data_IF_287864660603
#
_entry.id   IF_287864660603
#
_cell.length_a   1.000
_cell.length_b   1.000
_cell.length_c   1.000
_cell.angle_alpha   90.00
_cell.angle_beta   90.00
_cell.angle_gamma   90.00
#
_symmetry.space_group_name_H-M   'P 1'
#
loop_
_entity.id
_entity.type
_entity.pdbx_description
1 polymer ?
#
# COMPACT_ATOMS: atom_id res chain seq x y z
N UNK A 1 -39.09 -9.69 60.08
CA UNK A 1 -39.16 -10.12 59.03
C UNK A 1 -39.69 -10.74 58.04
N UNK A 2 -40.41 -10.96 57.20
CA UNK A 2 -41.19 -12.24 56.89
C UNK A 2 -40.46 -12.65 55.77
N UNK A 3 -39.60 -13.36 55.83
CA UNK A 3 -39.17 -14.10 54.51
C UNK A 3 -40.42 -15.04 53.66
N UNK A 4 -40.56 -13.94 52.15
CA UNK A 4 -41.32 -14.71 51.24
C UNK A 4 -40.58 -16.12 50.67
N UNK A 5 -41.32 -17.41 51.09
CA UNK A 5 -40.84 -18.48 50.45
C UNK A 5 -41.51 -18.54 49.15
N UNK A 6 -40.69 -18.40 48.01
CA UNK A 6 -41.01 -18.68 46.60
C UNK A 6 -41.50 -20.21 46.22
N UNK A 7 -42.43 -20.32 46.00
CA UNK A 7 -42.83 -21.53 45.70
C UNK A 7 -41.60 -21.96 43.94
N UNK A 8 -40.77 -22.70 44.37
CA UNK A 8 -40.17 -23.11 43.10
C UNK A 8 -40.71 -23.19 41.49
N UNK A 9 -41.84 -23.63 41.72
CA UNK A 9 -42.74 -23.62 40.30
C UNK A 9 -43.20 -22.51 39.85
N UNK A 10 -43.45 -21.32 40.94
CA UNK A 10 -43.69 -20.14 40.22
C UNK A 10 -42.55 -19.41 39.44
N UNK A 11 -41.29 -19.87 39.61
CA UNK A 11 -40.06 -19.83 39.21
C UNK A 11 -39.92 -20.03 38.03
N UNK A 12 -40.24 -21.33 37.73
CA UNK A 12 -39.83 -22.19 36.55
C UNK A 12 -40.86 -21.96 35.33
N UNK A 13 -42.49 -21.58 35.89
CA UNK A 13 -43.47 -20.89 34.71
C UNK A 13 -43.24 -19.67 34.63
N UNK A 14 -42.23 -18.71 35.05
CA UNK A 14 -41.39 -17.89 34.52
C UNK A 14 -40.54 -17.39 33.65
N UNK A 15 -39.42 -18.28 34.02
CA UNK A 15 -38.43 -18.35 33.76
C UNK A 15 -39.09 -19.37 31.63
N UNK A 16 -39.58 -19.93 31.99
CA UNK A 16 -40.23 -21.16 30.55
C UNK A 16 -41.54 -19.74 30.13
N UNK A 17 -42.09 -18.97 30.33
CA UNK A 17 -42.71 -17.69 29.69
C UNK A 17 -41.83 -17.03 29.28
N UNK A 18 -40.57 -15.73 29.81
CA UNK A 18 -39.71 -15.09 29.29
C UNK A 18 -38.93 -16.32 28.12
N UNK A 19 -38.48 -17.31 28.14
CA UNK A 19 -37.91 -18.05 27.14
C UNK A 19 -38.86 -18.01 25.69
N UNK A 20 -40.08 -17.93 25.67
CA UNK A 20 -41.37 -18.34 24.79
C UNK A 20 -41.51 -16.44 24.00
N UNK A 21 -41.55 -15.46 25.47
CA UNK A 21 -41.16 -14.46 24.66
C UNK A 21 -40.21 -13.96 24.00
N UNK A 22 -38.72 -14.52 24.11
CA UNK A 22 -37.91 -14.04 23.68
C UNK A 22 -37.67 -15.03 21.90
N UNK A 23 -38.24 -15.87 21.89
CA UNK A 23 -38.69 -16.99 20.31
C UNK A 23 -39.07 -15.96 19.74
N UNK A 24 -40.68 -15.43 20.29
CA UNK A 24 -41.81 -14.85 19.22
C UNK A 24 -40.96 -13.52 19.05
N UNK A 25 -39.86 -12.78 19.63
CA UNK A 25 -39.28 -11.72 19.30
C UNK A 25 -38.49 -11.08 17.74
N UNK A 26 -37.83 -12.25 17.85
CA UNK A 26 -37.05 -12.71 15.97
C UNK A 26 -38.17 -12.91 15.45
N UNK A 27 -39.06 -13.44 15.36
CA UNK A 27 -39.91 -13.44 13.70
C UNK A 27 -40.21 -11.89 13.29
N UNK A 28 -40.44 -10.91 14.58
CA UNK A 28 -40.77 -9.64 13.83
C UNK A 28 -39.79 -8.45 13.30
N UNK A 29 -38.93 -9.08 13.94
CA UNK A 29 -37.36 -8.37 13.43
C UNK A 29 -37.23 -8.68 12.72
N UNK A 30 -37.08 -9.66 11.80
CA UNK A 30 -37.08 -10.41 10.65
C UNK A 30 -37.56 -9.50 9.47
N UNK A 31 -39.04 -9.71 9.82
CA UNK A 31 -39.80 -8.89 9.21
C UNK A 31 -39.91 -7.38 8.68
N UNK A 32 -39.30 -6.91 9.44
CA UNK A 32 -38.92 -5.38 9.33
C UNK A 32 -37.44 -5.04 8.34
N UNK A 33 -36.83 -6.18 8.51
CA UNK A 33 -35.98 -6.23 7.82
C UNK A 33 -35.91 -6.66 6.42
N UNK A 34 -36.14 -7.38 6.07
CA UNK A 34 -36.68 -7.94 5.08
C UNK A 34 -37.95 -7.20 3.78
N UNK A 35 -37.47 -6.62 3.65
CA UNK A 35 -38.01 -6.02 2.28
C UNK A 35 -38.60 -6.70 1.26
N UNK A 36 -40.27 -6.40 1.18
CA UNK A 36 -41.37 -7.20 0.42
C UNK A 36 -40.77 -6.28 -1.13
N UNK A 37 -40.65 -7.40 -1.89
CA UNK A 37 -40.10 -7.28 -3.23
C UNK A 37 -41.42 -7.01 -4.06
N UNK A 38 -41.88 -5.76 -3.73
CA UNK A 38 -43.01 -5.38 -4.89
C UNK A 38 -43.16 -6.41 -5.88
N UNK A 39 -43.69 -7.15 -6.35
CA UNK A 39 -44.08 -7.63 -7.93
C UNK A 39 -44.84 -6.58 -8.82
N UNK A 40 -43.96 -5.50 -8.94
CA UNK A 40 -43.80 -4.71 -10.02
C UNK A 40 -42.56 -5.13 -10.84
N UNK A 41 -42.87 -5.51 -12.13
CA UNK A 41 -42.02 -6.30 -13.46
C UNK A 41 -41.56 -4.24 -13.53
N UNK A 42 -40.66 -4.17 -12.91
CA UNK A 42 -39.56 -2.72 -13.29
C UNK A 42 -38.64 -3.17 -14.37
N UNK A 43 -39.07 -2.82 -15.97
CA UNK A 43 -38.31 -2.97 -16.69
C UNK A 43 -37.17 -2.08 -16.37
N UNK A 44 -36.73 -3.29 -15.47
CA UNK A 44 -35.07 -2.47 -15.81
C UNK A 44 -34.30 -1.47 -17.58
N UNK A 45 -34.48 -0.28 -16.61
CA UNK A 45 -33.46 0.47 -17.63
C UNK A 45 -32.27 0.18 -18.28
N UNK A 46 -31.89 -0.45 -19.76
CA UNK A 46 -31.12 -1.11 -20.05
C UNK A 46 -29.79 -0.78 -19.91
N UNK A 47 -29.20 -1.80 -19.08
CA UNK A 47 -27.79 -1.60 -17.95
C UNK A 47 -27.22 -1.43 -19.51
N UNK A 48 -26.55 -0.02 -19.63
CA UNK A 48 -25.74 0.59 -20.51
C UNK A 48 -24.53 -0.31 -19.96
N UNK A 49 -24.10 -0.85 -20.71
CA UNK A 49 -22.77 -1.84 -20.63
C UNK A 49 -21.79 -0.33 -19.78
N UNK A 50 -20.89 -0.36 -19.17
CA UNK A 50 -20.22 0.61 -18.69
C UNK A 50 -18.80 1.05 -19.63
N UNK A 51 -19.31 2.14 -20.23
CA UNK A 51 -17.60 2.40 -21.20
C UNK A 51 -16.91 1.94 -20.22
N UNK A 52 -15.82 1.14 -21.36
CA UNK A 52 -14.86 1.04 -20.87
C UNK A 52 -13.98 2.51 -20.72
N UNK A 53 -13.66 2.22 -19.48
CA UNK A 53 -12.99 3.44 -18.39
C UNK A 53 -11.55 3.96 -19.07
N UNK A 54 -10.98 4.27 -20.49
CA UNK A 54 -9.85 4.67 -20.75
C UNK A 54 -9.31 5.52 -19.61
N UNK A 55 -8.56 4.70 -18.93
CA UNK A 55 -7.53 5.38 -17.85
C UNK A 55 -6.95 6.98 -18.51
N UNK A 56 -7.12 8.14 -17.70
CA UNK A 56 -6.27 8.85 -18.22
C UNK A 56 -4.85 8.99 -18.83
N UNK A 57 -4.84 8.85 -20.08
CA UNK A 57 -3.51 8.60 -21.20
C UNK A 57 -2.45 9.40 -20.15
N UNK A 58 -1.57 8.83 -19.90
CA UNK A 58 -0.54 9.47 -18.83
C UNK A 58 0.30 9.80 -19.89
N UNK A 59 1.14 11.36 -19.98
CA UNK A 59 2.23 11.59 -20.60
C UNK A 59 3.48 10.96 -20.42
N UNK A 60 4.35 10.66 -21.26
CA UNK A 60 6.36 10.16 -20.61
C UNK A 60 6.88 10.92 -19.96
N UNK A 61 6.39 12.34 -19.89
CA UNK A 61 6.63 13.40 -18.88
C UNK A 61 6.05 12.74 -17.23
N UNK A 62 4.68 12.83 -16.99
CA UNK A 62 3.89 12.43 -15.91
C UNK A 62 4.45 10.88 -15.13
N UNK A 63 4.89 10.09 -16.60
CA UNK A 63 5.54 8.73 -15.96
C UNK A 63 6.34 8.51 -15.43
N UNK A 64 7.55 9.84 -16.41
CA UNK A 64 8.25 9.85 -15.57
C UNK A 64 8.87 10.56 -14.55
N UNK A 65 7.64 11.55 -14.03
CA UNK A 65 7.90 12.48 -12.79
C UNK A 65 7.28 11.42 -11.68
N UNK A 66 6.68 10.70 -12.31
CA UNK A 66 5.75 9.25 -10.76
C UNK A 66 6.77 8.57 -10.49
N UNK A 67 7.26 8.06 -11.57
CA UNK A 67 8.79 7.16 -11.35
C UNK A 67 9.68 8.03 -10.60
N UNK A 68 10.28 8.93 -10.27
CA UNK A 68 10.99 9.53 -10.08
C UNK A 68 10.63 9.81 -8.72
N UNK A 69 9.31 10.54 -8.25
CA UNK A 69 8.91 10.22 -6.55
C UNK A 69 8.55 9.26 -6.13
N UNK A 70 8.68 8.32 -6.78
CA UNK A 70 8.37 6.83 -6.21
C UNK A 70 9.80 6.32 -5.79
N UNK A 71 10.73 6.56 -6.67
CA UNK A 71 11.97 6.22 -6.44
C UNK A 71 12.89 6.79 -5.20
N UNK A 72 12.25 8.32 -5.25
CA UNK A 72 12.67 9.22 -3.91
C UNK A 72 12.23 8.59 -2.22
N UNK A 73 10.94 8.24 -2.76
CA UNK A 73 10.30 8.05 -1.27
C UNK A 73 10.84 7.11 -0.79
N UNK A 74 11.33 5.35 -1.98
CA UNK A 74 12.07 4.62 -1.16
C UNK A 74 13.53 4.40 -1.60
N UNK A 75 14.15 5.85 -1.81
CA UNK A 75 15.02 5.72 -1.11
C UNK A 75 15.53 6.62 0.30
N UNK A 76 14.79 7.44 0.37
CA UNK A 76 14.36 8.16 1.56
C UNK A 76 14.01 7.06 2.71
N UNK A 77 12.76 6.41 2.40
CA UNK A 77 12.79 4.78 3.52
C UNK A 77 13.72 4.38 3.44
N UNK A 78 14.83 3.72 2.39
CA UNK A 78 15.97 2.73 2.53
C UNK A 78 16.99 3.61 3.80
N UNK A 79 17.44 5.08 3.93
CA UNK A 79 18.24 5.64 4.64
C UNK A 79 17.59 5.54 5.99
N UNK A 80 16.29 5.75 6.20
CA UNK A 80 15.77 5.52 7.30
C UNK A 80 15.41 4.52 7.97
N UNK A 81 15.44 2.78 7.18
CA UNK A 81 15.76 1.83 7.55
C UNK A 81 17.01 1.55 7.64
N UNK A 82 17.94 2.09 7.52
CA UNK A 82 19.58 2.05 7.35
C UNK A 82 19.79 2.81 9.01
N UNK A 83 19.18 3.62 9.43
CA UNK A 83 18.80 4.54 10.75
C UNK A 83 19.07 3.70 11.97
N UNK A 84 18.00 2.64 11.98
CA UNK A 84 17.88 1.21 13.23
C UNK A 84 18.96 1.02 13.32
N UNK A 85 20.38 0.95 14.06
CA UNK A 85 21.15 -0.02 14.43
C UNK A 85 20.98 -0.80 15.83
N UNK A 86 19.90 -0.79 16.29
CA UNK A 86 19.86 -1.64 17.72
C UNK A 86 19.19 -2.72 17.17
N UNK A 87 18.08 -2.25 15.91
CA UNK A 87 16.77 -3.70 15.31
C UNK A 87 16.99 -3.63 13.97
N UNK A 88 18.36 -3.93 13.23
CA UNK A 88 18.14 -3.82 11.85
C UNK A 88 16.83 -5.00 11.15
N UNK A 89 16.16 -4.43 10.62
CA UNK A 89 15.37 -4.79 9.41
C UNK A 89 15.62 -4.85 8.07
N UNK A 90 16.58 -5.87 7.91
CA UNK A 90 16.88 -6.29 6.73
C UNK A 90 15.58 -6.84 5.32
N UNK A 91 14.75 -7.33 5.94
CA UNK A 91 13.70 -7.27 5.05
C UNK A 91 13.19 -6.14 4.61
N UNK A 92 13.29 -5.01 5.56
CA UNK A 92 12.55 -4.06 4.76
C UNK A 92 13.62 -3.29 3.80
N UNK A 93 15.47 -3.40 4.54
CA UNK A 93 16.04 -2.68 3.51
C UNK A 93 16.13 -3.11 2.29
N UNK A 94 16.16 -4.53 2.02
CA UNK A 94 16.07 -5.18 1.33
C UNK A 94 14.84 -4.98 0.14
N UNK A 95 13.79 -4.88 0.61
CA UNK A 95 12.78 -4.33 -0.04
C UNK A 95 12.83 -2.55 -0.70
N UNK A 96 13.22 -2.22 0.32
CA UNK A 96 13.57 -0.49 -0.43
C UNK A 96 14.41 -0.71 -1.42
N UNK A 97 15.56 -1.03 -1.33
CA UNK A 97 16.56 -0.74 -2.87
C UNK A 97 15.89 -1.58 -3.82
N UNK A 98 15.42 -2.55 -3.63
CA UNK A 98 14.91 -3.15 -4.46
C UNK A 98 13.78 -1.86 -5.59
N UNK A 99 12.81 -1.88 -4.80
CA UNK A 99 12.00 -0.92 -5.41
C UNK A 99 11.86 0.43 -5.88
N UNK A 100 13.77 0.97 -4.73
CA UNK A 100 14.32 2.09 -6.03
C UNK A 100 15.21 1.63 -6.71
N UNK A 101 15.59 0.54 -7.05
CA UNK A 101 15.89 0.34 -8.54
C UNK A 101 15.10 -0.19 -9.36
N UNK A 102 14.17 -0.49 -9.28
CA UNK A 102 12.66 -0.77 -10.28
C UNK A 102 12.07 0.29 -11.12
N UNK A 103 11.77 1.28 -9.67
CA UNK A 103 11.91 2.82 -10.18
C UNK A 103 12.89 3.88 -10.73
N UNK A 104 14.01 3.44 -10.89
CA UNK A 104 14.93 3.92 -11.70
C UNK A 104 14.88 3.47 -12.47
N UNK A 105 14.60 2.25 -13.29
CA UNK A 105 14.90 1.19 -14.22
C UNK A 105 13.34 1.75 -15.05
N UNK A 106 12.41 1.93 -14.11
CA UNK A 106 11.08 2.55 -15.26
C UNK A 106 11.61 3.94 -15.74
N UNK A 107 12.11 4.95 -15.07
CA UNK A 107 12.45 6.36 -15.15
C UNK A 107 13.29 5.99 -16.61
N UNK A 108 14.46 4.76 -16.67
CA UNK A 108 15.31 4.98 -17.98
C UNK A 108 14.28 4.88 -18.87
N UNK A 109 13.37 4.15 -19.18
CA UNK A 109 12.56 3.91 -20.53
C UNK A 109 11.95 5.22 -20.79
N UNK A 110 11.72 6.26 -20.21
CA UNK A 110 11.55 7.64 -20.71
C UNK A 110 12.45 8.27 -21.07
N UNK A 111 13.70 8.24 -21.04
CA UNK A 111 15.01 8.80 -21.23
C UNK A 111 15.73 9.12 -22.97
N UNK A 112 16.25 9.88 -22.98
CA UNK A 112 16.90 9.62 -24.53
C UNK A 112 18.30 9.05 -24.21
N UNK A 113 18.94 8.78 -25.15
CA UNK A 113 20.16 7.33 -24.62
C UNK A 113 21.45 8.52 -24.51
N UNK A 114 21.76 9.03 -24.05
CA UNK A 114 22.94 10.03 -23.40
C UNK A 114 22.35 9.50 -22.31
N UNK A 115 21.23 10.14 -21.40
CA UNK A 115 20.90 9.88 -20.06
C UNK A 115 20.40 8.77 -19.26
N UNK A 116 20.17 7.63 -20.58
CA UNK A 116 20.07 6.07 -20.17
C UNK A 116 21.54 5.60 -19.76
N UNK A 117 22.39 5.92 -20.42
CA UNK A 117 24.04 5.55 -20.06
C UNK A 117 24.17 6.00 -18.65
N UNK A 118 24.48 7.29 -18.57
CA UNK A 118 24.32 8.31 -17.10
C UNK A 118 23.91 7.31 -15.65
N UNK A 119 22.23 7.31 -16.21
CA UNK A 119 21.43 6.42 -14.90
C UNK A 119 21.72 5.17 -14.97
N UNK A 120 22.31 4.72 -16.01
CA UNK A 120 22.54 3.03 -15.64
C UNK A 120 24.07 3.18 -15.08
N UNK A 121 24.90 3.98 -14.92
CA UNK A 121 25.73 4.08 -13.44
C UNK A 121 25.13 4.23 -12.26
N UNK A 122 24.42 5.13 -12.11
CA UNK A 122 23.47 5.17 -10.77
C UNK A 122 22.70 3.58 -10.60
N UNK A 123 22.23 2.67 -11.34
CA UNK A 123 21.40 1.33 -11.39
C UNK A 123 22.51 0.68 -10.86
N UNK A 124 23.92 0.54 -11.55
CA UNK A 124 24.92 -0.12 -11.00
C UNK A 124 25.47 0.02 -9.58
N UNK A 125 26.01 1.34 -9.25
CA UNK A 125 26.09 1.67 -7.76
C UNK A 125 24.87 1.40 -6.85
N UNK A 126 23.64 1.42 -7.26
CA UNK A 126 22.46 0.81 -6.45
C UNK A 126 22.41 -0.33 -6.37
N UNK A 127 22.76 -1.41 -7.19
CA UNK A 127 23.09 -2.61 -6.96
C UNK A 127 24.34 -3.27 -6.39
N UNK A 128 25.57 -2.10 -6.33
CA UNK A 128 26.31 -2.73 -5.23
C UNK A 128 25.77 -2.26 -4.24
N UNK A 129 25.36 -1.08 -3.86
CA UNK A 129 24.56 -1.19 -2.24
C UNK A 129 23.57 -1.92 -2.09
N UNK A 130 23.04 -2.86 -2.67
CA UNK A 130 22.02 -3.95 -2.39
C UNK A 130 22.80 -5.17 -2.03
N UNK A 131 23.82 -5.58 -2.52
CA UNK A 131 25.27 -6.03 -2.27
C UNK A 131 25.41 -6.67 -0.94
N UNK A 132 25.72 -5.04 -0.56
CA UNK A 132 26.84 -4.49 0.74
C UNK A 132 25.63 -4.81 1.93
N UNK A 133 24.25 -4.68 1.32
CA UNK A 133 22.97 -4.86 2.51
C UNK A 133 23.15 -6.29 2.60
N UNK A 134 23.04 -6.65 1.70
CA UNK A 134 23.06 -8.17 1.86
C UNK A 134 24.28 -9.08 2.84
N UNK A 135 25.13 -8.78 2.29
CA UNK A 135 26.23 -9.12 3.18
C UNK A 135 26.12 -8.75 4.38
N UNK A 136 26.01 -7.94 4.77
CA UNK A 136 25.63 -7.15 6.15
C UNK A 136 25.21 -7.99 7.34
N UNK A 137 25.10 -9.35 7.49
CA UNK A 137 23.70 -9.35 8.02
C UNK A 137 24.14 -9.35 9.88
N UNK A 138 25.26 -8.74 10.01
CA UNK A 138 25.03 -8.08 11.82
C UNK A 138 24.89 -6.78 11.80
N UNK A 139 24.79 -6.17 10.46
CA UNK A 139 25.05 -4.72 10.43
C UNK A 139 25.57 -3.92 11.25
N UNK A 140 27.49 -4.34 10.63
CA UNK A 140 28.75 -3.88 10.88
C UNK A 140 28.47 -2.76 10.39
N UNK A 141 28.33 -2.59 9.02
CA UNK A 141 28.12 -0.97 7.91
C UNK A 141 26.85 -0.63 7.69
N UNK A 142 26.18 -0.83 8.48
CA UNK A 142 24.62 0.26 8.59
C UNK A 142 25.18 1.47 8.10
N UNK A 143 25.90 2.40 9.03
CA UNK A 143 26.25 3.67 8.67
C UNK A 143 27.39 3.97 7.49
N UNK A 144 27.81 2.90 7.21
CA UNK A 144 28.64 3.44 5.49
C UNK A 144 27.29 2.80 4.65
N UNK A 145 26.82 1.75 4.85
CA UNK A 145 25.26 1.51 3.79
C UNK A 145 24.37 2.66 3.82
N UNK A 146 24.17 3.74 5.01
CA UNK A 146 23.53 4.72 5.01
C UNK A 146 24.18 5.91 3.83
N UNK A 147 25.70 6.50 4.39
CA UNK A 147 25.99 7.46 3.79
C UNK A 147 25.93 7.19 2.41
N UNK A 148 26.89 5.82 1.61
CA UNK A 148 26.51 5.33 0.60
C UNK A 148 25.64 5.82 0.01
N UNK A 149 23.97 5.37 0.49
CA UNK A 149 22.87 5.69 0.03
C UNK A 149 22.26 7.42 -0.24
N UNK A 150 22.65 7.93 0.80
CA UNK A 150 22.70 9.53 0.77
C UNK A 150 23.02 10.57 -0.36
N UNK A 151 24.20 9.39 -0.40
CA UNK A 151 25.50 10.01 -1.35
C UNK A 151 24.53 9.77 -2.63
N UNK A 152 24.51 8.86 -3.78
CA UNK A 152 23.33 8.05 -4.67
C UNK A 152 22.17 9.19 -4.42
N UNK A 153 21.51 9.24 -3.22
CA UNK A 153 20.39 10.33 -3.37
C UNK A 153 20.62 11.75 -3.74
N UNK A 154 21.32 11.98 -3.32
CA UNK A 154 22.21 13.37 -3.77
C UNK A 154 22.37 13.92 -5.05
N UNK A 155 23.15 12.71 -5.69
CA UNK A 155 23.94 13.20 -6.78
C UNK A 155 22.59 12.61 -8.01
N UNK A 156 21.82 11.10 -7.61
CA UNK A 156 20.65 11.44 -8.67
C UNK A 156 19.61 12.54 -8.26
N UNK A 157 18.92 13.56 -7.69
CA UNK A 157 18.83 14.37 -7.37
C UNK A 157 18.83 15.63 -8.30
N UNK A 158 20.38 15.80 -8.32
CA UNK A 158 21.08 16.47 -8.80
C UNK A 158 20.53 16.61 -10.25
N UNK A 159 20.95 15.27 -11.13
CA UNK A 159 21.32 15.29 -12.32
C UNK A 159 20.06 14.57 -12.86
N UNK A 160 19.21 14.11 -12.39
CA UNK A 160 18.07 13.64 -12.81
C UNK A 160 16.79 14.28 -12.20
N UNK A 161 16.62 15.67 -11.63
CA UNK A 161 15.44 16.07 -11.31
C UNK A 161 14.77 16.60 -12.49
N UNK A 162 13.54 16.42 -12.74
CA UNK A 162 12.68 16.80 -13.59
C UNK A 162 13.05 17.85 -14.39
N UNK A 163 13.09 19.35 -14.27
CA UNK A 163 13.59 20.67 -14.73
C UNK A 163 14.86 20.05 -15.63
N UNK A 164 15.68 19.51 -15.02
CA UNK A 164 17.00 19.20 -15.90
C UNK A 164 16.92 18.27 -16.64
N UNK A 165 15.84 17.20 -16.62
CA UNK A 165 15.95 16.24 -17.25
C UNK A 165 14.96 16.21 -18.16
N UNK A 166 13.99 17.24 -18.74
CA UNK A 166 12.39 17.65 -19.57
C UNK A 166 13.41 17.51 -20.72
N UNK A 167 14.59 17.98 -20.93
CA UNK A 167 14.61 18.12 -22.41
C UNK A 167 14.97 16.85 -23.20
N UNK A 168 15.33 15.89 -22.43
CA UNK A 168 15.82 14.62 -22.59
C UNK A 168 14.98 13.93 -22.52
N UNK A 169 13.59 13.87 -22.44
CA UNK A 169 12.42 12.69 -22.26
C UNK A 169 11.96 12.81 -23.61
N UNK A 170 11.49 11.24 -24.07
CA UNK A 170 10.98 10.86 -25.01
C UNK A 170 9.64 11.52 -25.34
N UNK A 171 9.81 12.35 -26.38
CA UNK A 171 8.52 12.94 -26.97
C UNK A 171 6.67 11.45 -27.59
#
# INVERSE_FOLDING_TARGET
>A
MRATRYRPHVVRVVIIFCLIFSLVGCEAFIRKFTRKRKGEVVQEPPVLAPEEYKGPQTTKEEQYRQSFIFWRSWQDELIQALLFVQNPNYKKQAGCVNEAIKNLVTMRQYLKSEKQKKLDEFIVKMNDLKSLIAEDRYGRNLNWNRLRAEKLRRDIIRDFSFPKIKPYILT
#
